data_IF_597017829375
#
_entry.id   IF_597017829375
#
_cell.length_a   1.000
_cell.length_b   1.000
_cell.length_c   1.000
_cell.angle_alpha   90.00
_cell.angle_beta   90.00
_cell.angle_gamma   90.00
#
_symmetry.space_group_name_H-M   'P 1'
#
loop_
_entity.id
_entity.type
_entity.pdbx_description
1 polymer ?
#
# COMPACT_ATOMS: atom_id res chain seq x y z
N UNK A 1 -8.85 -37.09 -35.13
CA UNK A 1 -7.74 -36.35 -34.57
C UNK A 1 -7.93 -34.76 -34.34
N UNK A 2 -7.76 -34.13 -33.00
CA UNK A 2 -8.38 -33.00 -32.48
C UNK A 2 -6.85 -31.87 -32.11
N UNK A 3 -7.25 -30.62 -32.62
CA UNK A 3 -5.83 -30.29 -31.88
C UNK A 3 -6.75 -29.14 -31.71
N UNK A 4 -6.09 -28.54 -30.64
CA UNK A 4 -6.48 -27.56 -29.57
C UNK A 4 -5.91 -27.47 -28.29
N UNK A 5 -6.13 -26.36 -27.53
CA UNK A 5 -5.63 -26.64 -25.96
C UNK A 5 -6.10 -27.29 -25.30
N UNK A 6 -5.44 -28.67 -24.92
CA UNK A 6 -6.63 -29.74 -24.23
C UNK A 6 -5.13 -30.02 -22.95
N UNK A 7 -5.73 -29.92 -21.62
CA UNK A 7 -5.10 -30.22 -20.42
C UNK A 7 -5.43 -31.83 -20.65
N UNK A 8 -4.06 -32.45 -20.65
CA UNK A 8 -3.99 -33.64 -20.03
C UNK A 8 -4.30 -33.97 -18.55
N UNK A 9 -5.70 -35.19 -18.49
CA UNK A 9 -6.01 -35.22 -17.07
C UNK A 9 -6.02 -37.01 -17.10
N UNK A 10 -6.19 -37.47 -15.33
CA UNK A 10 -6.08 -39.14 -15.64
C UNK A 10 -7.19 -39.34 -16.19
N UNK A 11 -8.65 -38.66 -15.75
CA UNK A 11 -9.91 -39.24 -16.74
C UNK A 11 -9.84 -38.77 -17.84
N UNK A 12 -9.60 -38.11 -18.58
CA UNK A 12 -9.98 -37.84 -19.99
C UNK A 12 -8.40 -38.55 -20.98
N UNK A 13 -7.65 -38.96 -20.36
CA UNK A 13 -6.38 -40.23 -20.53
C UNK A 13 -7.39 -41.97 -21.00
N UNK A 14 -8.14 -41.89 -20.00
CA UNK A 14 -8.69 -43.30 -20.26
C UNK A 14 -9.46 -43.52 -21.50
N UNK A 15 -10.01 -42.57 -21.97
CA UNK A 15 -10.66 -42.41 -23.43
C UNK A 15 -9.99 -41.90 -24.52
N UNK A 16 -8.95 -40.90 -24.53
CA UNK A 16 -8.12 -40.85 -25.35
C UNK A 16 -7.09 -40.71 -25.40
N UNK A 17 -6.32 -40.56 -26.31
CA UNK A 17 -4.35 -41.20 -26.28
C UNK A 17 -4.15 -39.42 -27.02
N UNK A 18 -2.67 -39.24 -25.75
CA UNK A 18 -2.62 -37.69 -26.19
C UNK A 18 -0.90 -38.25 -26.56
N UNK A 19 -0.81 -37.35 -27.49
CA UNK A 19 1.01 -36.96 -28.27
C UNK A 19 1.87 -36.04 -27.26
N UNK A 20 3.42 -36.40 -27.42
CA UNK A 20 3.93 -35.33 -26.16
C UNK A 20 3.24 -34.10 -25.89
N UNK A 21 3.31 -34.01 -24.54
CA UNK A 21 3.35 -32.05 -24.53
C UNK A 21 3.85 -31.05 -24.74
N UNK A 22 3.21 -30.51 -25.63
CA UNK A 22 3.71 -29.15 -26.84
C UNK A 22 3.88 -27.88 -25.44
N UNK A 23 3.01 -27.77 -24.42
CA UNK A 23 3.29 -27.18 -23.70
C UNK A 23 2.80 -26.98 -22.31
N UNK A 24 3.48 -26.78 -21.25
CA UNK A 24 3.15 -27.10 -19.66
C UNK A 24 2.22 -25.46 -19.19
N UNK A 25 1.47 -25.67 -18.78
CA UNK A 25 0.63 -24.48 -18.03
C UNK A 25 0.15 -24.63 -16.52
N UNK A 26 0.24 -23.39 -16.07
CA UNK A 26 0.25 -23.38 -14.80
C UNK A 26 -1.38 -22.99 -14.02
N UNK A 27 -2.22 -23.02 -13.21
CA UNK A 27 -3.27 -22.62 -12.79
C UNK A 27 -2.46 -21.18 -11.56
N UNK A 28 -3.54 -20.37 -11.83
CA UNK A 28 -3.50 -18.95 -10.90
C UNK A 28 -4.60 -18.17 -10.71
N UNK A 29 -4.62 -17.20 -9.64
CA UNK A 29 -5.55 -16.60 -9.45
C UNK A 29 -5.76 -14.82 -9.76
N UNK A 30 -6.90 -14.82 -10.65
CA UNK A 30 -6.81 -13.58 -11.47
C UNK A 30 -7.81 -12.68 -10.61
N UNK A 31 -6.83 -11.72 -10.11
CA UNK A 31 -7.65 -11.14 -9.07
C UNK A 31 -7.81 -9.55 -9.89
N UNK A 32 -9.17 -8.56 -9.74
CA UNK A 32 -9.90 -7.22 -9.93
C UNK A 32 -8.14 -6.19 -9.34
N UNK A 33 -7.92 -5.34 -10.47
CA UNK A 33 -6.92 -4.55 -9.49
C UNK A 33 -7.86 -3.51 -8.21
N UNK A 34 -6.97 -4.17 -7.24
CA UNK A 34 -6.79 -3.19 -6.08
C UNK A 34 -7.32 -1.77 -6.73
N UNK A 35 -8.24 -0.89 -5.95
CA UNK A 35 -8.07 0.40 -6.05
C UNK A 35 -7.61 1.34 -4.73
N UNK A 36 -6.47 2.14 -5.22
CA UNK A 36 -5.74 3.24 -4.41
C UNK A 36 -7.74 3.64 -3.47
N UNK A 37 -7.37 3.21 -2.45
CA UNK A 37 -8.34 4.13 -1.47
C UNK A 37 -7.93 5.49 -1.61
N UNK A 38 -8.88 6.73 -1.42
CA UNK A 38 -8.37 7.91 -1.42
C UNK A 38 -8.02 7.95 0.45
N UNK A 39 -6.76 7.98 0.57
CA UNK A 39 -6.70 8.04 2.37
C UNK A 39 -6.24 9.34 2.47
N UNK A 40 -7.14 10.15 3.21
CA UNK A 40 -7.16 11.61 3.24
C UNK A 40 -6.43 11.66 4.28
N UNK A 41 -5.88 10.76 5.08
CA UNK A 41 -4.65 10.92 6.37
C UNK A 41 -3.08 10.76 5.72
N UNK A 42 -3.10 10.37 4.44
CA UNK A 42 -2.27 10.01 3.70
C UNK A 42 -0.53 10.95 4.01
N UNK A 43 -0.54 12.21 4.04
CA UNK A 43 0.17 12.95 4.36
C UNK A 43 0.96 13.06 6.06
N UNK A 44 0.09 12.30 6.70
CA UNK A 44 1.04 12.02 8.02
C UNK A 44 1.99 10.53 8.34
N UNK A 45 1.15 9.20 6.93
CA UNK A 45 1.87 8.57 6.90
C UNK A 45 3.71 8.93 6.77
N UNK A 46 4.04 9.99 6.28
CA UNK A 46 5.81 9.88 5.71
C UNK A 46 6.16 9.83 7.06
N UNK A 47 5.60 9.78 7.80
CA UNK A 47 6.42 10.34 9.09
C UNK A 47 5.79 8.82 10.30
N UNK A 48 6.46 8.13 11.25
CA UNK A 48 5.97 7.47 12.29
C UNK A 48 5.86 7.76 13.04
N UNK A 49 4.71 7.34 14.24
CA UNK A 49 4.74 8.30 15.46
C UNK A 49 5.43 8.58 16.23
N UNK A 50 6.52 8.06 16.60
CA UNK A 50 7.77 8.23 17.22
C UNK A 50 8.27 9.24 16.62
N UNK A 51 8.51 9.70 15.49
CA UNK A 51 9.23 10.93 15.23
C UNK A 51 7.81 11.91 15.51
N UNK A 52 6.75 11.83 15.56
CA UNK A 52 5.79 13.08 15.70
C UNK A 52 5.42 13.50 17.18
N UNK A 53 5.88 11.87 17.81
CA UNK A 53 6.02 12.42 19.29
C UNK A 53 7.29 13.31 19.92
N UNK A 54 8.57 12.69 19.05
CA UNK A 54 9.74 13.03 19.20
C UNK A 54 9.97 14.43 19.15
N UNK A 55 9.06 15.14 17.98
CA UNK A 55 8.95 16.50 17.22
C UNK A 55 8.16 17.35 18.90
N UNK A 56 6.87 16.49 18.84
CA UNK A 56 5.96 17.55 20.20
C UNK A 56 7.02 17.51 21.28
N UNK A 57 7.46 16.50 21.93
CA UNK A 57 8.50 16.58 23.08
C UNK A 57 9.14 17.50 22.53
N UNK A 58 10.33 17.46 21.75
CA UNK A 58 11.61 18.56 21.53
C UNK A 58 10.97 20.09 21.25
N UNK A 59 9.58 19.97 20.71
CA UNK A 59 8.51 21.46 20.77
C UNK A 59 8.98 22.05 22.08
N UNK A 60 7.90 21.39 22.69
CA UNK A 60 7.71 21.51 24.50
C UNK A 60 8.86 21.52 25.20
N UNK A 61 10.07 20.98 25.19
CA UNK A 61 11.58 21.32 26.00
C UNK A 61 11.79 22.92 25.38
N UNK A 62 11.60 23.03 23.88
CA UNK A 62 12.19 24.26 23.83
C UNK A 62 11.19 25.19 23.89
N UNK A 63 10.06 25.41 23.70
CA UNK A 63 9.60 26.02 25.23
C UNK A 63 9.31 26.49 26.61
N UNK A 64 9.59 25.18 27.04
CA UNK A 64 9.72 25.36 28.81
C UNK A 64 11.37 25.70 29.13
N UNK A 65 12.20 25.60 27.89
CA UNK A 65 13.51 26.59 28.06
C UNK A 65 13.13 27.68 28.23
N UNK A 66 12.96 28.17 27.10
CA UNK A 66 12.29 29.75 26.64
C UNK A 66 12.00 30.43 27.97
N UNK A 67 10.52 29.71 28.34
CA UNK A 67 10.09 29.98 29.59
C UNK A 67 11.11 30.40 30.76
N UNK A 68 11.67 29.37 31.12
CA UNK A 68 12.45 29.24 32.31
C UNK A 68 13.96 29.71 32.36
N UNK A 69 14.33 30.30 30.65
CA UNK A 69 15.25 31.62 31.05
C UNK A 69 14.73 32.47 31.33
N UNK A 70 13.72 33.11 30.34
CA UNK A 70 12.90 34.29 31.00
C UNK A 70 12.73 34.26 32.54
N UNK A 71 12.11 33.44 33.03
CA UNK A 71 11.92 33.39 34.59
C UNK A 71 13.20 33.73 35.58
N UNK A 72 13.87 32.80 34.90
CA UNK A 72 15.64 33.13 35.44
C UNK A 72 15.84 34.34 35.49
N UNK A 73 15.71 34.76 34.12
CA UNK A 73 16.58 36.10 34.21
C UNK A 73 15.99 37.31 34.97
N UNK A 74 14.44 36.84 35.04
CA UNK A 74 13.44 37.72 35.68
C UNK A 74 14.27 37.98 37.20
N UNK A 75 14.30 36.39 37.75
CA UNK A 75 14.66 36.22 39.29
C UNK A 75 15.94 37.15 39.47
N UNK A 76 16.85 37.09 39.17
CA UNK A 76 18.22 37.41 38.87
C UNK A 76 17.98 39.12 38.60
N UNK A 77 17.18 39.96 38.14
CA UNK A 77 16.99 41.20 37.97
C UNK A 77 18.12 41.76 36.93
N UNK A 78 18.31 41.28 35.81
CA UNK A 78 19.59 41.18 34.93
C UNK A 78 18.64 42.38 34.03
N UNK A 79 19.17 43.49 33.82
CA UNK A 79 19.19 44.48 32.52
C UNK A 79 19.64 43.94 31.34
N UNK A 80 17.96 44.19 30.61
CA UNK A 80 18.15 44.81 29.07
C UNK A 80 17.70 43.37 28.40
N UNK A 81 16.49 42.65 28.85
CA UNK A 81 16.33 41.14 28.44
C UNK A 81 14.49 41.22 27.63
N UNK A 82 13.94 42.82 27.99
CA UNK A 82 13.02 42.08 27.48
C UNK A 82 12.21 41.84 26.18
N UNK A 83 13.32 41.89 25.17
CA UNK A 83 12.53 42.25 23.59
C UNK A 83 13.61 40.61 22.93
N UNK A 84 13.92 40.17 23.12
CA UNK A 84 14.83 39.09 22.36
C UNK A 84 14.01 38.29 21.97
N UNK A 85 14.05 37.28 20.92
CA UNK A 85 13.17 36.80 19.71
C UNK A 85 12.81 35.10 20.95
N UNK A 86 14.11 34.85 21.89
CA UNK A 86 13.75 33.60 22.44
C UNK A 86 12.90 33.69 23.58
N UNK A 87 12.20 34.62 23.88
CA UNK A 87 11.21 35.05 24.88
C UNK A 87 9.42 34.69 24.53
N UNK A 88 9.66 34.55 23.06
CA UNK A 88 7.90 34.52 22.49
C UNK A 88 8.32 33.04 21.84
N UNK A 89 7.85 32.31 22.30
CA UNK A 89 7.61 31.27 21.43
C UNK A 89 6.77 30.68 19.92
N UNK A 90 6.30 31.80 19.89
CA UNK A 90 6.29 32.28 18.22
C UNK A 90 7.14 31.81 17.06
N UNK A 91 8.55 31.94 17.67
CA UNK A 91 9.41 31.79 16.63
C UNK A 91 9.76 30.44 16.05
N UNK A 92 9.32 29.80 17.57
CA UNK A 92 10.11 28.53 17.41
C UNK A 92 8.97 27.56 15.88
N UNK A 93 7.85 28.02 16.04
CA UNK A 93 7.12 27.41 15.02
C UNK A 93 7.20 27.69 13.92
N UNK A 94 7.65 29.41 13.70
CA UNK A 94 8.01 30.08 12.36
C UNK A 94 9.21 29.46 11.64
N UNK A 95 10.44 29.03 12.74
CA UNK A 95 11.48 28.48 12.25
C UNK A 95 11.52 26.84 11.76
N UNK A 96 10.42 26.35 12.57
CA UNK A 96 9.98 24.69 12.37
C UNK A 96 9.44 24.80 10.49
N UNK A 97 8.75 25.78 10.57
CA UNK A 97 7.94 25.81 9.49
C UNK A 97 8.97 26.71 8.32
N UNK A 98 10.43 27.18 8.51
CA UNK A 98 10.80 27.62 7.84
C UNK A 98 10.59 28.84 7.06
N UNK A 99 10.05 29.34 7.86
CA UNK A 99 9.56 31.04 7.65
C UNK A 99 10.29 32.42 8.40
N UNK A 100 10.00 33.01 7.85
CA UNK A 100 10.75 34.49 7.89
C UNK A 100 10.46 34.83 9.35
N UNK A 101 10.97 35.05 10.40
CA UNK A 101 10.71 35.50 11.57
C UNK A 101 11.10 37.31 12.15
N UNK A 102 10.46 37.71 12.46
CA UNK A 102 11.27 39.41 13.19
C UNK A 102 10.44 39.38 14.58
N UNK A 103 11.80 40.11 15.45
CA UNK A 103 12.71 39.86 15.33
C UNK A 103 13.86 38.97 15.23
N UNK A 104 15.03 39.58 14.65
CA UNK A 104 15.95 38.99 14.47
C UNK A 104 17.08 38.84 16.00
N UNK A 105 17.78 37.50 16.05
CA UNK A 105 18.28 37.54 17.43
C UNK A 105 19.34 38.31 17.72
N UNK A 106 19.39 39.54 18.67
CA UNK A 106 20.75 40.45 18.65
C UNK A 106 21.70 39.69 19.44
N UNK A 107 22.17 38.58 20.35
CA UNK A 107 23.18 38.13 20.85
C UNK A 107 23.79 36.90 20.27
N UNK A 108 25.11 37.00 20.20
CA UNK A 108 25.49 35.36 19.70
C UNK A 108 24.85 34.47 20.06
N UNK A 109 24.64 34.26 21.50
CA UNK A 109 24.05 32.77 22.00
C UNK A 109 22.49 32.60 21.41
N UNK A 110 21.67 33.98 21.21
CA UNK A 110 20.43 33.23 20.48
C UNK A 110 20.35 32.98 19.28
N UNK A 111 21.56 33.63 18.69
CA UNK A 111 21.63 33.39 17.25
C UNK A 111 22.49 32.30 17.21
N UNK A 112 23.25 31.06 17.73
CA UNK A 112 23.33 29.98 17.83
C UNK A 112 22.36 29.03 17.99
N UNK A 113 21.46 29.12 19.10
CA UNK A 113 20.24 28.56 19.38
C UNK A 113 19.44 28.52 18.19
N UNK A 114 19.18 29.34 17.49
CA UNK A 114 18.25 29.82 16.17
C UNK A 114 18.63 28.91 15.09
N UNK A 115 20.32 29.16 15.09
CA UNK A 115 20.91 27.81 13.94
C UNK A 115 20.93 26.86 14.02
N UNK A 116 20.95 26.16 15.16
CA UNK A 116 20.67 24.81 15.86
C UNK A 116 19.45 24.52 14.89
N UNK A 117 18.67 25.21 15.16
CA UNK A 117 17.08 25.20 15.49
C UNK A 117 16.44 25.11 13.40
N UNK A 118 17.14 25.90 13.28
CA UNK A 118 16.62 26.12 11.89
C UNK A 118 17.59 24.87 10.80
N UNK A 119 18.71 24.48 11.13
CA UNK A 119 19.46 23.03 11.07
C UNK A 119 18.52 21.90 11.02
N UNK A 120 18.25 21.52 11.82
CA UNK A 120 16.95 20.84 12.66
C UNK A 120 15.53 20.76 11.58
N UNK A 121 15.24 21.50 11.50
CA UNK A 121 13.60 22.43 10.80
C UNK A 121 14.16 21.82 9.12
N UNK A 122 15.46 22.11 8.93
CA UNK A 122 15.66 22.23 7.49
C UNK A 122 15.86 20.61 7.07
N UNK A 123 16.38 19.72 8.27
CA UNK A 123 16.20 18.31 8.04
C UNK A 123 15.74 17.96 7.90
N UNK A 124 14.11 17.85 9.01
CA UNK A 124 13.16 17.29 8.85
C UNK A 124 12.09 17.75 7.67
N UNK A 125 12.10 19.05 7.49
CA UNK A 125 11.28 19.73 6.06
C UNK A 125 11.97 18.67 4.82
N UNK A 126 13.25 18.58 4.72
CA UNK A 126 14.13 17.79 3.23
C UNK A 126 13.32 16.37 3.40
N UNK A 127 13.55 15.73 5.16
CA UNK A 127 13.50 14.44 5.06
C UNK A 127 11.54 14.58 4.38
N UNK A 128 10.64 14.88 4.95
CA UNK A 128 9.32 14.84 4.64
C UNK A 128 9.50 14.76 3.42
N UNK A 129 9.36 16.05 2.65
CA UNK A 129 9.81 16.01 1.16
C UNK A 129 9.67 14.66 0.77
N UNK A 130 11.07 14.55 1.21
CA UNK A 130 11.36 13.14 -0.13
C UNK A 130 10.20 11.53 0.22
N UNK A 131 10.23 11.50 1.57
CA UNK A 131 9.31 10.36 1.64
C UNK A 131 7.78 10.63 0.93
N UNK A 132 7.56 11.65 1.49
CA UNK A 132 6.51 11.93 0.76
C UNK A 132 5.75 12.09 -0.59
N UNK A 133 7.30 12.38 -1.62
CA UNK A 133 7.72 12.58 -2.32
C UNK A 133 7.75 10.73 -3.30
N UNK A 134 7.94 9.97 -2.44
CA UNK A 134 8.31 8.52 -2.88
C UNK A 134 7.09 7.85 -2.52
N UNK A 135 6.28 8.03 -1.89
CA UNK A 135 5.04 7.64 -1.09
C UNK A 135 4.15 8.05 -2.95
N UNK A 136 4.27 9.37 -2.97
CA UNK A 136 3.56 9.90 -4.80
C UNK A 136 3.57 8.96 -5.29
N UNK A 137 5.05 8.76 -5.50
CA UNK A 137 5.61 8.04 -7.09
C UNK A 137 4.67 6.67 -7.18
N UNK A 138 5.65 5.95 -6.10
CA UNK A 138 5.06 4.44 -5.81
C UNK A 138 3.82 4.01 -5.03
N UNK A 139 2.16 4.56 -5.12
CA UNK A 139 1.45 4.01 -4.45
C UNK A 139 1.75 2.72 -3.73
N UNK A 140 1.80 2.19 -2.68
CA UNK A 140 2.15 1.02 -1.99
C UNK A 140 0.47 0.67 -2.35
N UNK A 141 0.39 -0.49 -3.42
CA UNK A 141 -1.12 -1.81 -3.36
C UNK A 141 -1.13 -2.83 -2.70
N UNK A 142 -1.78 -2.70 -1.57
CA UNK A 142 -1.63 -4.13 -0.47
C UNK A 142 -2.70 -4.95 -1.43
N UNK A 143 -2.48 -6.06 -1.73
CA UNK A 143 -3.04 -7.47 -2.15
C UNK A 143 -3.70 -8.20 -1.40
N UNK A 144 -5.10 -8.15 -0.47
CA UNK A 144 -5.20 -8.68 0.51
C UNK A 144 -5.40 -10.20 -0.26
N UNK A 145 -5.26 -10.66 -1.16
CA UNK A 145 -4.89 -12.84 -1.10
C UNK A 145 -3.78 -12.82 -1.94
N UNK A 146 -2.87 -13.81 -0.98
CA UNK A 146 -1.84 -14.16 -1.66
C UNK A 146 -1.98 -15.63 -2.28
N UNK A 147 -2.58 -16.60 -1.56
CA UNK A 147 -2.83 -17.60 -1.66
C UNK A 147 -4.51 -17.88 -1.67
N UNK A 148 -4.68 -19.65 -2.49
CA UNK A 148 -5.82 -20.00 -2.17
C UNK A 148 -6.59 -20.01 -1.21
N UNK A 149 -5.95 -20.25 0.11
CA UNK A 149 -6.62 -20.27 1.25
C UNK A 149 -7.04 -19.01 1.64
N UNK A 150 -5.95 -17.91 1.74
CA UNK A 150 -6.60 -16.46 1.94
C UNK A 150 -7.59 -15.89 1.42
N UNK A 151 -7.94 -16.43 -0.34
CA UNK A 151 -9.08 -16.31 -0.84
C UNK A 151 -10.23 -17.08 -0.47
N UNK A 152 -10.00 -18.54 0.10
CA UNK A 152 -11.36 -18.81 0.67
C UNK A 152 -12.01 -18.21 2.10
N UNK A 153 -10.82 -17.94 2.65
CA UNK A 153 -10.68 -17.44 4.28
C UNK A 153 -11.45 -15.62 4.25
N UNK A 154 -10.85 -15.22 3.50
CA UNK A 154 -11.35 -13.70 2.94
C UNK A 154 -12.90 -13.44 2.95
N UNK A 155 -13.27 -14.77 2.50
CA UNK A 155 -14.81 -14.17 1.52
C UNK A 155 -15.18 -13.17 0.71
N UNK A 156 -14.74 -11.97 1.29
CA UNK A 156 -15.39 -10.86 0.44
C UNK A 156 -14.77 -10.86 -1.14
N UNK A 157 -14.81 -11.67 -1.62
CA UNK A 157 -14.19 -11.53 -3.13
C UNK A 157 -14.86 -12.76 -4.01
N UNK A 158 -15.55 -12.25 -4.23
CA UNK A 158 -16.59 -13.76 -4.99
C UNK A 158 -15.18 -14.24 -6.02
N UNK A 159 -15.46 -15.66 -6.14
CA UNK A 159 -14.71 -16.43 -6.88
C UNK A 159 -15.34 -17.03 -7.53
N UNK A 160 -14.80 -17.48 -9.57
CA UNK A 160 -15.26 -18.39 -10.24
C UNK A 160 -14.11 -19.00 -11.05
N UNK A 161 -14.51 -20.16 -12.03
CA UNK A 161 -13.92 -20.94 -12.53
C UNK A 161 -14.45 -21.51 -13.31
N UNK A 162 -14.08 -21.85 -14.93
CA UNK A 162 -14.86 -21.99 -15.79
C UNK A 162 -15.11 -23.34 -16.38
N UNK A 163 -16.52 -24.05 -16.36
CA UNK A 163 -16.97 -25.38 -16.36
C UNK A 163 -16.22 -26.22 -17.61
N UNK A 164 -16.12 -27.89 -17.27
CA UNK A 164 -15.61 -28.08 -18.24
C UNK A 164 -13.65 -27.86 -18.78
N UNK A 165 -13.26 -27.10 -17.84
CA UNK A 165 -11.85 -27.19 -17.49
C UNK A 165 -11.14 -28.23 -16.96
N UNK A 166 -9.55 -28.68 -16.77
CA UNK A 166 -9.44 -29.34 -15.90
C UNK A 166 -8.93 -28.85 -14.62
N UNK A 167 -9.15 -27.79 -13.84
CA UNK A 167 -9.23 -26.92 -12.98
C UNK A 167 -10.86 -26.95 -12.48
N UNK A 168 -11.93 -27.68 -13.10
CA UNK A 168 -13.40 -27.93 -12.62
C UNK A 168 -13.05 -28.94 -11.95
N UNK A 169 -12.33 -30.06 -13.01
CA UNK A 169 -12.03 -31.78 -12.79
C UNK A 169 -11.62 -31.94 -11.58
N UNK A 170 -10.21 -30.72 -11.49
CA UNK A 170 -9.64 -30.84 -9.85
C UNK A 170 -10.73 -31.01 -8.58
N UNK A 171 -11.08 -29.52 -9.00
CA UNK A 171 -12.18 -29.43 -7.67
C UNK A 171 -13.18 -30.58 -8.04
N UNK A 172 -13.46 -30.65 -8.85
CA UNK A 172 -14.98 -31.83 -8.62
C UNK A 172 -14.19 -32.94 -7.89
N UNK A 173 -12.79 -33.23 -7.99
CA UNK A 173 -12.62 -34.76 -7.60
C UNK A 173 -11.97 -34.47 -5.78
N UNK A 174 -11.89 -33.32 -5.82
CA UNK A 174 -11.07 -32.92 -4.50
C UNK A 174 -12.60 -33.57 -3.21
N UNK A 175 -12.00 -34.56 -2.87
CA UNK A 175 -12.65 -34.75 -1.30
C UNK A 175 -12.68 -34.28 -0.09
N UNK A 176 -11.29 -33.56 -0.12
CA UNK A 176 -11.55 -32.59 1.30
C UNK A 176 -10.14 -31.72 1.30
N UNK A 177 -10.56 -30.22 2.21
CA UNK A 177 -9.74 -29.47 2.19
C UNK A 177 -10.32 -28.07 1.26
N UNK A 178 -9.03 -26.98 1.11
CA UNK A 178 -9.66 -25.90 0.42
C UNK A 178 -10.11 -26.18 -0.83
N UNK A 179 -9.35 -26.91 -2.01
CA UNK A 179 -10.08 -27.14 -3.11
C UNK A 179 -11.60 -27.57 -3.16
N UNK A 180 -11.89 -28.47 -2.07
CA UNK A 180 -13.47 -28.83 -1.75
C UNK A 180 -14.42 -27.69 -1.74
N UNK A 181 -13.69 -26.72 -0.71
CA UNK A 181 -14.55 -25.27 -0.05
C UNK A 181 -14.59 -24.97 -1.54
N UNK A 182 -13.87 -24.20 -1.97
CA UNK A 182 -13.89 -23.66 -3.71
C UNK A 182 -14.79 -24.28 -4.17
N UNK A 183 -14.68 -25.39 -4.76
CA UNK A 183 -15.93 -26.15 -5.20
C UNK A 183 -17.44 -25.98 -5.18
N UNK A 184 -17.59 -25.93 -3.55
CA UNK A 184 -18.92 -25.81 -2.71
C UNK A 184 -19.06 -23.97 -3.12
N UNK A 185 -18.32 -23.22 -3.08
CA UNK A 185 -18.54 -21.74 -2.55
C UNK A 185 -18.21 -21.02 -4.04
N UNK A 186 -17.57 -21.42 -5.13
CA UNK A 186 -17.56 -20.57 -6.53
C UNK A 186 -18.47 -21.00 -7.25
N UNK A 187 -18.95 -20.00 -8.25
CA UNK A 187 -19.43 -20.13 -9.39
C UNK A 187 -18.77 -20.43 -10.61
N UNK A 188 -19.69 -21.21 -11.31
CA UNK A 188 -19.13 -21.88 -12.62
C UNK A 188 -19.12 -20.99 -13.72
N UNK A 189 -18.27 -20.79 -14.75
CA UNK A 189 -18.47 -19.99 -15.58
C UNK A 189 -18.74 -20.82 -17.22
N UNK A 190 -19.70 -20.72 -17.73
CA UNK A 190 -19.39 -21.28 -19.25
C UNK A 190 -18.37 -20.83 -20.40
N UNK A 191 -18.10 -19.29 -20.49
CA UNK A 191 -17.14 -18.99 -20.92
C UNK A 191 -15.95 -17.84 -20.12
N UNK A 192 -15.03 -18.25 -20.03
CA UNK A 192 -14.28 -16.81 -19.29
C UNK A 192 -14.32 -15.63 -20.72
N UNK A 193 -14.44 -15.70 -21.79
CA UNK A 193 -14.50 -14.59 -22.82
C UNK A 193 -15.52 -14.27 -22.79
N UNK A 194 -16.74 -15.36 -22.89
CA UNK A 194 -18.04 -13.98 -22.67
C UNK A 194 -18.33 -13.25 -21.84
N UNK A 195 -18.48 -13.51 -20.49
CA UNK A 195 -18.63 -13.03 -19.18
C UNK A 195 -17.60 -12.11 -18.48
N UNK A 196 -16.62 -11.57 -19.23
CA UNK A 196 -15.48 -10.44 -19.29
C UNK A 196 -16.01 -9.23 -19.03
N UNK A 197 -16.89 -8.82 -19.40
CA UNK A 197 -17.54 -7.31 -19.34
C UNK A 197 -17.98 -8.01 -17.39
N UNK A 198 -18.92 -8.94 -17.36
CA UNK A 198 -19.34 -9.26 -15.87
C UNK A 198 -18.17 -9.41 -14.82
N UNK A 199 -17.34 -9.62 -15.19
CA UNK A 199 -16.29 -9.90 -14.59
C UNK A 199 -15.37 -8.79 -14.16
N UNK A 200 -15.59 -7.51 -14.77
CA UNK A 200 -15.23 -6.13 -14.89
C UNK A 200 -16.40 -5.29 -13.64
N UNK A 201 -17.37 -5.67 -13.78
CA UNK A 201 -18.55 -4.88 -12.81
C UNK A 201 -18.41 -5.59 -11.77
N UNK A 202 -19.00 -6.91 -11.32
CA UNK A 202 -18.83 -7.64 -10.28
C UNK A 202 -18.03 -7.81 -9.34
N UNK A 203 -16.53 -7.60 -9.97
CA UNK A 203 -15.03 -7.76 -9.70
C UNK A 203 -15.09 -9.17 -8.73
N UNK A 204 -15.25 -9.55 -9.15
CA UNK A 204 -14.73 -11.39 -8.65
C UNK A 204 -13.63 -12.00 -9.17
N UNK A 205 -12.79 -12.60 -8.17
CA UNK A 205 -11.51 -13.00 -8.94
C UNK A 205 -12.06 -14.66 -9.49
N UNK A 206 -10.53 -15.04 -10.30
CA UNK A 206 -11.06 -15.83 -11.82
C UNK A 206 -9.87 -16.86 -11.46
N UNK A 207 -10.27 -18.05 -11.19
CA UNK A 207 -9.53 -19.38 -11.13
C UNK A 207 -9.71 -20.06 -13.02
N UNK A 208 -8.42 -19.99 -13.39
CA UNK A 208 -8.06 -20.11 -14.44
C UNK A 208 -6.45 -20.49 -14.84
N UNK A 209 -5.90 -21.03 -15.93
CA UNK A 209 -4.69 -21.30 -16.66
C UNK A 209 -4.43 -20.09 -16.98
N UNK A 210 -2.76 -19.69 -17.41
CA UNK A 210 -2.49 -19.00 -17.90
C UNK A 210 -2.73 -18.64 -18.89
N UNK A 211 -2.70 -18.98 -20.20
CA UNK A 211 -3.31 -19.16 -21.00
C UNK A 211 -4.29 -18.31 -21.42
N UNK A 212 -5.87 -18.92 -20.62
CA UNK A 212 -6.99 -18.39 -20.89
C UNK A 212 -6.74 -17.03 -20.06
N UNK A 213 -6.00 -16.55 -19.23
CA UNK A 213 -5.92 -15.27 -17.89
C UNK A 213 -5.11 -14.52 -19.88
N UNK A 214 -4.22 -15.24 -20.17
CA UNK A 214 -4.02 -14.11 -21.40
C UNK A 214 -4.65 -13.59 -22.26
N UNK A 215 -5.63 -14.90 -22.80
CA UNK A 215 -6.93 -14.73 -24.09
C UNK A 215 -7.56 -13.26 -23.64
N UNK A 216 -7.99 -13.64 -21.96
CA UNK A 216 -8.68 -12.29 -21.79
C UNK A 216 -7.77 -11.22 -21.29
N UNK A 217 -7.07 -11.19 -20.87
CA UNK A 217 -6.06 -10.11 -20.90
C UNK A 217 -5.82 -8.61 -22.37
N UNK A 218 -5.68 -9.46 -23.31
CA UNK A 218 -5.25 -9.06 -24.16
C UNK A 218 -6.24 -8.26 -25.06
N UNK A 219 -7.16 -7.59 -24.48
CA UNK A 219 -7.54 -6.23 -24.98
C UNK A 219 -7.26 -5.30 -24.15
N UNK A 220 -6.90 -3.97 -24.26
CA UNK A 220 -6.24 -2.58 -23.87
C UNK A 220 -6.87 -2.12 -23.07
N UNK A 221 -7.69 -2.82 -21.63
CA UNK A 221 -8.17 -2.40 -20.49
C UNK A 221 -8.72 -3.10 -19.30
N UNK A 222 -7.70 -3.72 -19.35
CA UNK A 222 -7.97 -4.98 -18.29
C UNK A 222 -6.56 -4.35 -16.68
N UNK A 223 -7.76 -3.83 -16.05
CA UNK A 223 -6.97 -4.00 -14.94
C UNK A 223 -6.81 -4.98 -13.82
N UNK A 224 -6.12 -5.81 -14.32
CA UNK A 224 -5.84 -7.59 -13.61
C UNK A 224 -4.74 -7.06 -13.07
N UNK A 225 -4.31 -8.48 -11.96
CA UNK A 225 -3.42 -8.37 -11.30
C UNK A 225 -3.56 -10.16 -11.71
N UNK A 226 -1.97 -10.30 -11.97
CA UNK A 226 -1.56 -11.98 -11.75
C UNK A 226 -0.49 -12.46 -10.95
N UNK A 227 -0.75 -13.52 -10.31
CA UNK A 227 0.43 -13.80 -9.64
C UNK A 227 0.32 -15.42 -9.62
N UNK A 228 1.53 -15.74 -10.10
CA UNK A 228 2.17 -16.80 -10.00
C UNK A 228 2.70 -17.60 -8.58
#
# INVERSE_FOLDING_TARGET
>A
MALGPFSVTYMRSQFADYSEILYLDSFGIFLPRPRLEKDLFSFVKPFPWEVWTGLLVLLGLSVCLGVFMKWFTNALNLPGTGSDLVFRPNWLFKALLLKPFNPEPSLLKSRVMVGTWLVTSLILCTAYQGVLTSMLAAPSVNIPVNSLEDLVSYRRIPYAYEYGTALHQLFMVATSGTFKTVHDNAFQVTSLFEERERIKEERFALLCDFFSMKKVRNKEVWDIYIKN
#
